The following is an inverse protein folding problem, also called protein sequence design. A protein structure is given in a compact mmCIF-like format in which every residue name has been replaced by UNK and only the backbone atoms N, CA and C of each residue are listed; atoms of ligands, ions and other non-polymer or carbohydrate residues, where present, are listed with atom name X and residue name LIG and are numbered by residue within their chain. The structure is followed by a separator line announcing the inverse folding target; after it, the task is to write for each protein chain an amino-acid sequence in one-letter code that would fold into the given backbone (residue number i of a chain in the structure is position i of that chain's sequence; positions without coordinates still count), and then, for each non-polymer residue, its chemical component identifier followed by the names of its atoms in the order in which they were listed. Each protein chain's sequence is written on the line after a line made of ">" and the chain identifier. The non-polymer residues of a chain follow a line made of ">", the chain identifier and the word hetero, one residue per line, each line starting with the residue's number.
data_IF_075603289863
#
_entry.id   IF_075603289863
#
_cell.length_a   1.000
_cell.length_b   1.000
_cell.length_c   1.000
_cell.angle_alpha   90.00
_cell.angle_beta   90.00
_cell.angle_gamma   90.00
#
_symmetry.space_group_name_H-M   'P 1'
#
loop_
_entity.id
_entity.type
_entity.pdbx_description
1 polymer ?
#
# COMPACT_ATOMS: atom_id res chain seq x y z
N UNK A 1 9.86 0.59 25.19
CA UNK A 1 9.33 1.66 26.33
C UNK A 1 8.23 1.71 26.95
N UNK A 2 8.14 1.52 27.77
CA UNK A 2 6.38 1.50 29.00
C UNK A 2 5.95 3.46 28.41
N UNK A 3 4.82 3.55 28.13
CA UNK A 3 4.00 4.35 27.89
C UNK A 3 3.36 4.82 26.76
N UNK A 4 2.59 5.97 26.54
CA UNK A 4 1.90 5.96 25.34
C UNK A 4 3.14 7.24 24.75
N UNK A 5 2.63 6.83 23.41
CA UNK A 5 4.00 7.71 22.59
C UNK A 5 3.58 9.02 21.88
N UNK A 6 4.55 10.06 22.50
CA UNK A 6 3.77 11.40 22.05
C UNK A 6 3.15 11.59 20.70
N UNK A 7 2.03 12.23 20.66
CA UNK A 7 1.52 12.87 19.45
C UNK A 7 0.76 11.46 18.58
N UNK A 8 1.06 9.85 19.31
CA UNK A 8 -0.16 9.03 18.68
C UNK A 8 -1.84 8.99 19.54
N UNK A 9 -2.22 8.58 19.86
CA UNK A 9 -4.08 8.36 19.77
C UNK A 9 -5.00 8.28 18.91
N UNK A 10 -6.43 7.90 19.08
CA UNK A 10 -7.48 7.90 18.46
C UNK A 10 -8.54 9.17 18.68
N UNK A 11 -8.60 9.66 17.28
CA UNK A 11 -9.44 10.74 16.74
C UNK A 11 -11.08 10.76 16.25
N UNK A 12 -11.97 10.40 17.43
CA UNK A 12 -13.09 10.69 17.00
C UNK A 12 -14.16 11.58 16.16
N UNK A 13 -14.28 11.29 15.24
CA UNK A 13 -15.09 12.26 13.76
C UNK A 13 -16.55 11.97 13.84
N UNK A 14 -16.75 10.78 13.50
CA UNK A 14 -18.22 10.08 13.90
C UNK A 14 -18.04 9.04 14.97
N UNK A 15 -19.21 9.14 15.67
CA UNK A 15 -19.15 7.98 16.65
C UNK A 15 -19.42 6.55 16.38
N UNK A 16 -19.52 6.05 14.89
CA UNK A 16 -19.24 4.88 13.99
C UNK A 16 -17.87 4.45 14.08
N UNK A 17 -16.92 5.53 14.66
CA UNK A 17 -15.43 4.95 14.48
C UNK A 17 -15.04 4.54 16.01
N UNK A 18 -15.84 4.52 17.05
CA UNK A 18 -15.75 4.38 18.28
C UNK A 18 -15.66 2.63 18.10
N UNK A 19 -16.52 1.83 17.34
CA UNK A 19 -16.99 0.68 16.74
C UNK A 19 -15.66 -0.19 16.04
N UNK A 20 -14.04 0.71 15.97
CA UNK A 20 -13.22 0.24 15.43
C UNK A 20 -12.07 0.20 16.24
N UNK A 21 -12.05 0.40 17.55
CA UNK A 21 -10.79 0.02 18.39
C UNK A 21 -11.57 -0.29 19.92
N UNK A 22 -10.64 -0.43 21.06
CA UNK A 22 -10.49 -0.26 22.18
C UNK A 22 -10.35 0.69 23.05
N UNK A 23 -10.87 1.19 24.64
CA UNK A 23 -9.88 2.67 24.79
C UNK A 23 -8.75 2.41 25.37
N UNK A 24 -8.18 0.96 25.69
CA UNK A 24 -6.92 0.83 26.11
C UNK A 24 -5.98 0.29 25.17
N UNK A 25 -6.64 0.07 23.44
CA UNK A 25 -5.79 -0.09 22.79
C UNK A 25 -4.71 1.29 22.64
N UNK A 26 -3.38 0.79 22.01
CA UNK A 26 -2.19 1.87 21.96
C UNK A 26 -1.35 1.92 20.97
N UNK A 27 -0.75 2.68 20.39
CA UNK A 27 0.24 2.75 19.42
C UNK A 27 1.14 1.98 19.75
N UNK A 28 1.95 1.30 18.83
CA UNK A 28 3.44 0.35 19.55
C UNK A 28 4.52 0.75 18.79
N UNK A 29 5.35 1.85 18.88
CA UNK A 29 6.99 1.70 17.82
C UNK A 29 7.39 0.29 17.94
N UNK A 30 7.13 -0.18 16.28
CA UNK A 30 7.57 -1.53 17.15
C UNK A 30 8.93 -1.73 16.24
N UNK A 31 9.78 -0.46 15.52
CA UNK A 31 11.06 -0.47 14.87
C UNK A 31 11.27 1.28 14.96
N UNK A 32 12.31 1.41 14.33
CA UNK A 32 13.00 3.04 13.84
C UNK A 32 14.11 2.91 13.17
N UNK A 33 14.82 3.80 12.13
CA UNK A 33 15.96 3.53 11.49
C UNK A 33 15.67 3.45 10.05
N UNK A 34 14.75 3.65 9.67
CA UNK A 34 14.05 3.46 8.05
C UNK A 34 14.73 5.16 7.54
N UNK A 35 14.83 5.50 5.88
CA UNK A 35 14.72 6.43 5.25
C UNK A 35 13.07 7.06 5.50
N UNK A 36 12.62 6.06 4.03
CA UNK A 36 11.32 6.32 3.69
C UNK A 36 10.93 4.69 3.81
N UNK A 37 10.04 4.03 4.94
CA UNK A 37 9.54 2.47 4.96
C UNK A 37 8.31 2.83 3.69
N UNK A 38 7.57 1.85 3.44
CA UNK A 38 6.79 1.52 2.59
C UNK A 38 6.27 -0.05 2.59
N UNK A 39 4.97 -0.18 1.52
CA UNK A 39 4.57 -1.49 1.42
C UNK A 39 5.01 -2.43 1.98
N UNK A 40 4.18 -2.39 3.55
CA UNK A 40 3.55 -3.64 4.55
C UNK A 40 2.85 -4.69 3.95
N UNK A 41 3.42 -6.35 4.28
CA UNK A 41 2.67 -6.93 3.73
C UNK A 41 2.79 -8.30 5.01
N UNK A 42 1.57 -8.72 5.31
CA UNK A 42 1.75 -9.95 6.20
C UNK A 42 1.79 -11.02 5.71
N UNK A 43 2.38 -11.96 6.15
CA UNK A 43 2.72 -13.27 6.37
C UNK A 43 2.22 -14.01 7.09
N UNK A 44 0.73 -14.46 7.19
CA UNK A 44 0.30 -14.93 8.23
C UNK A 44 0.80 -16.14 8.59
N UNK A 45 0.68 -17.35 7.43
CA UNK A 45 1.73 -18.59 7.93
C UNK A 45 2.69 -18.20 8.61
N UNK A 46 4.06 -17.64 8.46
CA UNK A 46 5.21 -17.33 9.00
C UNK A 46 5.05 -16.28 10.37
N UNK A 47 3.93 -16.02 10.36
CA UNK A 47 3.74 -14.71 11.46
C UNK A 47 4.94 -13.28 11.54
N UNK A 48 4.92 -13.18 10.33
CA UNK A 48 5.76 -11.67 10.24
C UNK A 48 5.25 -11.07 9.13
N UNK A 49 6.11 -9.68 9.17
CA UNK A 49 5.36 -8.37 8.33
C UNK A 49 6.69 -8.05 7.67
N UNK A 50 6.29 -8.17 6.37
CA UNK A 50 7.53 -7.85 5.52
C UNK A 50 7.09 -6.28 4.94
N UNK A 51 8.15 -4.99 4.95
CA UNK A 51 8.08 -3.45 4.78
C UNK A 51 9.39 -2.81 3.61
N UNK A 52 9.27 -2.45 3.35
CA UNK A 52 10.14 -1.55 2.36
C UNK A 52 10.85 -0.46 3.03
N UNK A 53 11.90 -0.77 2.70
CA UNK A 53 12.98 0.69 3.24
C UNK A 53 13.85 1.41 1.85
N UNK A 54 13.01 2.04 1.21
CA UNK A 54 13.28 2.40 -0.53
C UNK A 54 14.86 2.83 -0.38
N UNK A 55 14.77 4.21 0.32
CA UNK A 55 16.40 4.72 -0.10
C UNK A 55 17.20 3.76 0.40
N UNK A 56 17.28 3.12 1.58
CA UNK A 56 18.42 2.21 1.80
C UNK A 56 18.41 0.85 0.88
N UNK A 57 17.77 0.60 -0.03
CA UNK A 57 17.81 -0.43 -1.07
C UNK A 57 17.45 -1.70 -0.31
N UNK A 58 16.65 -1.68 0.54
CA UNK A 58 16.70 -3.19 1.24
C UNK A 58 15.53 -3.53 1.80
N UNK A 59 14.68 -4.68 1.86
CA UNK A 59 13.52 -5.43 2.47
C UNK A 59 13.83 -5.63 3.70
N UNK A 60 12.82 -5.34 4.44
CA UNK A 60 13.20 -5.58 5.88
C UNK A 60 11.58 -6.72 6.24
N UNK A 61 12.26 -7.04 7.46
CA UNK A 61 11.27 -7.91 7.61
C UNK A 61 11.00 -7.85 9.76
N UNK A 62 9.61 -7.57 10.22
CA UNK A 62 9.30 -7.67 11.62
C UNK A 62 8.88 -9.15 11.52
N UNK A 63 9.30 -9.80 12.89
CA UNK A 63 8.69 -11.26 13.14
C UNK A 63 7.53 -11.12 14.77
N UNK A 64 6.42 -11.58 14.14
CA UNK A 64 5.49 -10.95 15.35
C UNK A 64 6.09 -11.80 16.29
N UNK A 65 6.63 -13.17 16.50
CA UNK A 65 6.78 -14.17 17.50
C UNK A 65 7.69 -13.82 18.50
N UNK A 66 8.88 -12.92 18.03
CA UNK A 66 10.13 -12.64 19.04
C UNK A 66 10.24 -10.62 19.45
N UNK A 67 8.75 -10.29 18.13
CA UNK A 67 9.63 -8.95 18.18
C UNK A 67 10.52 -8.02 17.57
N UNK A 68 11.41 -8.75 16.71
CA UNK A 68 12.54 -8.54 16.23
C UNK A 68 12.17 -7.81 15.01
N UNK A 69 12.72 -7.04 14.53
CA UNK A 69 13.24 -6.25 13.31
C UNK A 69 14.26 -6.79 12.55
N UNK A 70 14.65 -7.07 11.53
CA UNK A 70 15.72 -7.30 10.29
C UNK A 70 16.11 -7.12 9.01
N UNK A 71 16.91 -7.39 8.53
CA UNK A 71 17.07 -6.99 6.98
C UNK A 71 16.47 -8.63 6.40
N UNK A 72 15.13 -8.63 5.35
CA UNK A 72 15.24 -9.53 4.87
C UNK A 72 15.86 -10.03 3.69
N UNK A 73 16.11 -8.96 3.01
CA UNK A 73 16.45 -8.62 1.50
C UNK A 73 17.74 -7.59 1.09
N UNK A 74 18.43 -7.24 0.92
CA UNK A 74 19.16 -6.28 0.29
C UNK A 74 20.76 -7.02 -0.60
N UNK A 75 20.69 -6.46 -1.39
CA UNK A 75 19.80 -4.74 -2.36
C UNK A 75 18.26 -5.91 -2.38
N UNK A 76 17.57 -4.98 -2.24
CA UNK A 76 16.03 -4.79 -3.06
C UNK A 76 15.55 -4.08 -4.04
N UNK A 77 16.75 -3.68 -4.94
CA UNK A 77 15.95 -3.06 -5.94
C UNK A 77 15.01 -1.97 -5.67
N UNK A 78 15.41 -1.53 -4.67
CA UNK A 78 14.74 -0.43 -4.57
C UNK A 78 13.42 -0.60 -4.18
N UNK A 79 12.69 -1.90 -3.79
CA UNK A 79 11.52 -2.21 -3.52
C UNK A 79 10.52 -1.28 -2.60
N UNK A 80 9.62 -1.05 -3.14
CA UNK A 80 8.48 -0.12 -2.82
C UNK A 80 7.14 -1.33 -1.98
N UNK A 81 5.93 -0.82 -2.70
CA UNK A 81 4.69 -1.63 -2.48
C UNK A 81 4.99 -3.52 -2.55
N UNK A 82 4.67 -3.93 -1.55
CA UNK A 82 4.26 -5.50 -1.41
C UNK A 82 3.00 -5.68 -1.28
N UNK A 83 2.83 -7.22 -1.88
CA UNK A 83 1.63 -7.93 -1.51
C UNK A 83 1.67 -9.34 -1.26
N UNK A 84 0.65 -10.09 -0.64
CA UNK A 84 1.12 -11.66 -1.02
C UNK A 84 -0.23 -11.96 -1.66
N UNK A 85 0.08 -12.55 -2.52
CA UNK A 85 -0.72 -13.29 -3.71
C UNK A 85 -1.70 -15.00 -2.80
N UNK A 86 -2.54 -15.10 -3.81
CA UNK A 86 -3.39 -16.14 -3.27
C UNK A 86 -3.03 -17.32 -2.67
N UNK A 87 -1.64 -17.55 -2.92
CA UNK A 87 -1.02 -19.17 -2.53
C UNK A 87 0.17 -18.52 -1.76
N UNK A 88 0.11 -17.36 -0.26
CA UNK A 88 1.21 -17.19 -0.13
C UNK A 88 2.57 -16.55 -0.39
N UNK A 89 2.70 -16.02 -1.70
CA UNK A 89 4.04 -15.74 -1.86
C UNK A 89 4.22 -14.33 -2.34
N UNK A 90 5.32 -13.87 -2.40
CA UNK A 90 5.57 -12.12 -2.11
C UNK A 90 5.46 -11.80 -3.35
N UNK A 91 4.47 -10.81 -3.67
CA UNK A 91 4.70 -9.90 -4.86
C UNK A 91 5.34 -8.34 -4.73
N UNK A 92 5.96 -7.99 -5.63
CA UNK A 92 6.96 -6.70 -4.80
C UNK A 92 7.02 -5.84 -6.53
N UNK A 93 6.90 -4.44 -6.04
CA UNK A 93 6.93 -3.42 -6.96
C UNK A 93 8.66 -3.38 -6.79
N UNK A 94 9.14 -3.05 -8.30
CA UNK A 94 11.18 -2.53 -8.38
C UNK A 94 11.01 -1.30 -8.56
N UNK A 95 11.06 -0.52 -8.04
CA UNK A 95 11.70 1.03 -8.73
C UNK A 95 12.92 1.00 -9.04
N UNK A 96 14.16 0.67 -8.72
CA UNK A 96 15.54 0.67 -9.64
C UNK A 96 15.33 -0.25 -10.91
N UNK A 97 14.71 -1.13 -10.89
CA UNK A 97 14.48 -2.23 -12.04
C UNK A 97 13.40 -1.98 -12.73
N UNK A 98 12.56 -1.10 -12.19
CA UNK A 98 11.43 -0.68 -13.15
C UNK A 98 10.24 -2.11 -13.27
N UNK A 99 9.94 -3.03 -12.27
CA UNK A 99 9.67 -4.17 -12.42
C UNK A 99 8.37 -4.93 -11.58
N UNK A 100 7.74 -5.95 -11.51
CA UNK A 100 6.58 -6.38 -10.78
C UNK A 100 7.45 -7.87 -11.06
N UNK A 101 7.98 -7.98 -9.31
CA UNK A 101 8.37 -9.12 -9.33
C UNK A 101 7.65 -10.64 -8.22
N UNK A 102 7.78 -11.62 -8.12
CA UNK A 102 7.38 -12.76 -7.34
C UNK A 102 8.12 -13.49 -7.14
N UNK A 103 8.58 -13.79 -5.32
CA UNK A 103 8.94 -14.62 -4.62
C UNK A 103 8.91 -15.81 -4.08
N UNK A 104 8.98 -17.12 -5.31
CA UNK A 104 9.09 -17.95 -5.47
C UNK A 104 9.07 -18.51 -4.03
N UNK A 105 8.26 -20.05 -3.55
CA UNK A 105 8.72 -20.63 -2.20
C UNK A 105 10.09 -21.35 -1.93
N UNK A 106 11.20 -21.49 -3.10
CA UNK A 106 12.11 -21.77 -3.10
C UNK A 106 13.09 -20.55 -3.22
N UNK A 107 13.00 -18.90 -3.12
CA UNK A 107 13.27 -17.83 -3.03
C UNK A 107 13.67 -17.14 -4.21
N UNK A 108 13.73 -17.88 -5.26
CA UNK A 108 13.62 -17.67 -6.68
C UNK A 108 12.66 -16.09 -6.91
N UNK A 109 13.21 -15.25 -7.09
CA UNK A 109 12.59 -14.25 -7.80
C UNK A 109 12.22 -14.30 -8.82
N UNK A 110 10.82 -14.33 -9.50
CA UNK A 110 10.74 -14.20 -10.93
C UNK A 110 10.14 -12.84 -11.45
N UNK A 111 10.46 -12.19 -12.84
CA UNK A 111 9.98 -11.38 -13.15
C UNK A 111 8.86 -11.65 -13.62
N UNK A 112 7.74 -10.86 -13.18
CA UNK A 112 6.15 -10.95 -14.04
C UNK A 112 5.82 -9.98 -15.03
N UNK A 113 6.07 -8.45 -14.82
CA UNK A 113 6.39 -7.77 -15.38
C UNK A 113 7.35 -6.53 -15.76
N UNK A 114 7.85 -6.46 -16.44
CA UNK A 114 9.38 -5.69 -16.88
C UNK A 114 9.29 -4.74 -17.54
N UNK A 115 8.24 -4.57 -19.00
CA UNK A 115 7.85 -3.84 -20.30
C UNK A 115 6.53 -4.00 -20.61
N UNK A 116 6.23 -2.80 -20.88
CA UNK A 116 4.58 -2.42 -22.01
C UNK A 116 4.85 -2.38 -23.47
N UNK A 117 4.18 -3.57 -24.34
CA UNK A 117 4.55 -2.94 -25.84
C UNK A 117 6.11 -2.61 -25.87
N UNK A 118 6.86 -3.35 -25.30
CA UNK A 118 8.57 -3.22 -25.26
C UNK A 118 9.14 -1.77 -24.67
N UNK A 119 8.25 -1.29 -24.17
CA UNK A 119 8.62 0.16 -22.92
C UNK A 119 8.30 -0.61 -21.78
N UNK A 120 9.71 0.08 -21.02
CA UNK A 120 9.80 -0.11 -19.62
C UNK A 120 9.13 0.59 -19.05
N UNK A 121 8.66 0.15 -18.01
CA UNK A 121 7.07 0.45 -16.65
C UNK A 121 7.84 1.91 -16.31
N UNK A 122 7.49 2.58 -15.72
CA UNK A 122 7.74 4.22 -14.87
C UNK A 122 8.65 3.30 -13.72
N UNK A 123 8.15 3.16 -12.51
CA UNK A 123 8.23 2.49 -11.34
C UNK A 123 7.22 1.79 -10.38
N UNK A 124 7.47 1.11 -10.75
CA UNK A 124 5.46 0.40 -10.02
C UNK A 124 6.10 0.60 -8.89
N UNK A 125 4.52 1.18 -8.25
CA UNK A 125 4.40 1.51 -6.75
C UNK A 125 3.87 1.00 -5.48
N UNK A 126 2.50 0.53 -6.20
CA UNK A 126 1.92 -0.63 -5.05
C UNK A 126 1.17 -1.05 -5.82
N UNK A 127 0.72 -2.43 -4.89
CA UNK A 127 0.45 -3.57 -5.63
C UNK A 127 -0.66 -4.44 -4.93
N UNK A 128 -1.60 -5.05 -5.45
CA UNK A 128 -2.79 -5.99 -4.98
C UNK A 128 -2.96 -6.90 -6.01
N UNK A 129 -3.53 -7.90 -5.30
CA UNK A 129 -3.70 -9.30 -6.14
C UNK A 129 -5.05 -9.58 -5.62
N UNK A 130 -5.79 -9.43 -6.77
CA UNK A 130 -7.17 -9.75 -6.88
C UNK A 130 -7.60 -11.51 -6.51
N UNK A 131 -9.10 -11.97 -6.12
CA UNK A 131 -9.40 -13.03 -5.80
C UNK A 131 -8.95 -14.37 -6.87
N UNK A 132 -9.34 -14.22 -8.38
CA UNK A 132 -8.70 -14.82 -9.70
C UNK A 132 -7.44 -14.96 -9.72
N UNK A 133 -6.48 -14.12 -9.21
CA UNK A 133 -5.06 -14.47 -8.90
C UNK A 133 -4.30 -13.26 -9.65
N UNK A 134 -5.46 -12.46 -10.51
CA UNK A 134 -4.75 -10.99 -11.42
C UNK A 134 -4.37 -10.06 -10.75
N UNK A 135 -2.86 -9.87 -11.18
CA UNK A 135 -2.59 -8.65 -10.32
C UNK A 135 -2.65 -7.34 -10.93
N UNK A 136 -2.95 -6.11 -9.90
CA UNK A 136 -3.14 -4.93 -10.50
C UNK A 136 -1.82 -3.84 -9.41
N UNK A 137 -1.39 -2.97 -10.25
CA UNK A 137 -0.06 -2.19 -9.70
C UNK A 137 -0.81 -0.70 -10.55
N UNK A 138 -0.11 0.22 -9.24
CA UNK A 138 -0.03 0.99 -9.99
C UNK A 138 1.60 1.48 -10.44
N UNK A 139 1.60 2.74 -11.41
CA UNK A 139 3.33 2.51 -11.87
C UNK A 139 3.51 4.33 -12.16
N UNK A 140 3.33 5.37 -11.17
CA UNK A 140 3.79 6.36 -11.19
C UNK A 140 5.33 6.63 -11.51
N UNK A 141 5.87 7.58 -11.93
CA UNK A 141 7.14 7.87 -12.42
C UNK A 141 8.68 7.97 -10.91
N UNK A 142 7.81 8.10 -9.51
CA UNK A 142 8.37 8.64 -8.61
C UNK A 142 9.94 7.86 -7.91
N UNK A 143 10.35 6.48 -8.86
CA UNK A 143 11.47 5.97 -8.39
C UNK A 143 12.68 6.25 -9.81
N UNK A 144 11.86 7.15 -10.79
CA UNK A 144 12.66 7.71 -11.65
C UNK A 144 12.74 9.00 -11.92
N UNK A 145 12.46 9.98 -11.13
CA UNK A 145 12.90 11.38 -10.90
C UNK A 145 14.03 11.59 -10.37
N UNK A 146 14.57 10.90 -9.59
CA UNK A 146 15.45 11.06 -8.81
C UNK A 146 16.81 9.61 -7.93
N UNK A 147 17.61 9.87 -8.15
CA UNK A 147 18.48 8.57 -7.41
C UNK A 147 18.17 8.24 -5.92
N UNK A 148 17.30 9.17 -5.25
CA UNK A 148 16.97 9.01 -3.67
C UNK A 148 16.21 7.61 -3.11
N UNK A 149 14.96 6.87 -4.67
CA UNK A 149 14.39 6.25 -4.14
C UNK A 149 14.47 5.07 -5.91
N UNK A 150 15.77 5.05 -6.62
CA UNK A 150 15.48 4.78 -7.19
C UNK A 150 16.87 5.21 -8.62
N UNK A 151 16.78 4.61 -9.63
CA UNK A 151 18.01 5.86 -10.63
C UNK A 151 16.79 6.72 -11.36
N UNK A 152 17.36 7.79 -11.47
CA UNK A 152 17.24 8.86 -12.47
C UNK A 152 16.58 8.47 -14.13
N UNK A 153 15.63 8.31 -14.65
CA UNK A 153 15.62 7.88 -15.83
C UNK A 153 14.53 8.62 -16.33
N UNK A 154 14.10 8.30 -17.50
CA UNK A 154 13.04 8.76 -18.56
C UNK A 154 11.47 8.12 -18.76
N UNK A 155 10.27 8.61 -18.80
CA UNK A 155 9.95 7.59 -19.02
C UNK A 155 9.24 7.49 -20.44
N UNK A 156 8.82 6.03 -20.06
CA UNK A 156 8.87 5.44 -22.10
C UNK A 156 7.41 5.13 -21.86
N UNK A 157 6.26 5.17 -21.12
CA UNK A 157 5.32 4.86 -21.28
C UNK A 157 4.10 5.99 -21.42
N UNK A 158 4.54 7.10 -21.18
CA UNK A 158 3.97 8.45 -22.20
C UNK A 158 2.92 8.99 -21.23
N UNK A 159 2.97 8.07 -19.55
CA UNK A 159 1.85 9.12 -18.56
C UNK A 159 1.93 7.38 -17.23
N UNK A 160 1.51 8.33 -16.36
CA UNK A 160 1.27 7.34 -14.61
C UNK A 160 -0.38 6.59 -15.12
N UNK A 161 -0.18 5.28 -15.06
CA UNK A 161 -0.86 4.49 -15.24
C UNK A 161 -1.31 3.34 -14.16
N UNK A 162 -2.40 2.60 -14.10
CA UNK A 162 -2.71 1.44 -13.42
C UNK A 162 -2.97 0.37 -14.62
N UNK A 163 -2.29 -0.70 -14.26
CA UNK A 163 -2.11 -2.05 -14.95
C UNK A 163 -2.28 -3.26 -14.09
N UNK A 164 -3.11 -4.20 -14.69
CA UNK A 164 -3.61 -5.48 -14.47
C UNK A 164 -3.01 -6.13 -15.90
N UNK A 165 -2.01 -7.10 -14.71
CA UNK A 165 -1.47 -8.67 -15.15
C UNK A 165 -2.19 -9.99 -14.72
N UNK A 166 -2.33 -10.48 -15.94
CA UNK A 166 -2.75 -11.98 -16.23
C UNK A 166 -1.68 -13.05 -15.94
N UNK A 167 -1.06 -13.60 -14.76
CA UNK A 167 -0.34 -14.43 -14.75
C UNK A 167 -0.47 -15.93 -15.31
N UNK A 168 -1.64 -16.29 -15.72
CA UNK A 168 -1.67 -17.33 -16.28
C UNK A 168 -1.80 -16.86 -18.28
N UNK A 169 -2.01 -15.93 -18.52
CA UNK A 169 -1.91 -15.76 -19.88
C UNK A 169 -0.66 -14.97 -20.35
N UNK A 170 -0.03 -13.93 -19.45
CA UNK A 170 0.95 -13.26 -19.34
C UNK A 170 0.87 -11.70 -19.85
N UNK A 171 -0.42 -11.49 -19.93
CA UNK A 171 -1.18 -10.67 -20.74
C UNK A 171 -0.61 -9.44 -19.66
N UNK A 172 -0.55 -8.16 -20.10
CA UNK A 172 -0.29 -6.77 -19.25
C UNK A 172 -1.26 -5.74 -19.95
N UNK A 173 -2.33 -5.09 -19.46
CA UNK A 173 -3.10 -4.28 -19.98
C UNK A 173 -3.46 -2.82 -19.17
N UNK A 174 -3.13 -1.99 -19.77
CA UNK A 174 -3.41 -0.53 -18.97
C UNK A 174 -4.67 -0.23 -18.67
N UNK A 175 -5.88 0.20 -17.51
CA UNK A 175 -6.87 0.15 -17.22
C UNK A 175 -7.42 1.27 -16.69
N UNK A 176 -6.15 2.07 -16.72
CA UNK A 176 -6.51 3.80 -16.64
C UNK A 176 -5.73 4.55 -17.51
N UNK A 177 -5.75 5.87 -17.73
CA UNK A 177 -5.55 6.33 -18.54
C UNK A 177 -5.21 8.26 -18.09
N UNK A 178 -6.07 8.25 -17.00
CA UNK A 178 -6.65 9.62 -16.73
C UNK A 178 -5.95 10.38 -15.16
N UNK A 179 -4.85 9.42 -14.36
CA UNK A 179 -4.50 9.63 -13.33
C UNK A 179 -3.36 10.30 -13.37
N UNK A 180 -2.87 11.16 -12.68
CA UNK A 180 -1.44 12.20 -12.56
C UNK A 180 -0.45 11.36 -11.84
N UNK A 181 -0.75 10.69 -10.22
CA UNK A 181 0.28 9.95 -9.70
C UNK A 181 -0.74 9.04 -9.21
N UNK A 182 -0.99 7.57 -9.82
CA UNK A 182 -1.79 6.87 -9.18
C UNK A 182 -0.95 6.19 -8.47
N UNK A 183 -1.78 5.60 -6.97
CA UNK A 183 -0.61 5.58 -6.01
C UNK A 183 -1.22 4.39 -5.18
N UNK A 184 -1.59 4.38 -3.64
CA UNK A 184 -2.32 2.96 -2.98
C UNK A 184 -3.27 2.59 -3.86
N UNK A 185 -3.29 1.42 -4.63
CA UNK A 185 -4.65 0.33 -4.67
C UNK A 185 -5.09 -0.92 -3.26
N UNK A 186 -6.62 -1.08 -3.59
CA UNK A 186 -7.12 -1.62 -3.27
C UNK A 186 -8.57 -2.39 -3.44
N UNK A 187 -8.92 -3.58 -3.97
CA UNK A 187 -10.13 -3.72 -3.48
C UNK A 187 -11.69 -3.66 -2.78
N UNK A 188 -12.70 -3.29 -2.89
CA UNK A 188 -13.85 -3.93 -1.84
C UNK A 188 -13.61 -5.64 -1.37
N UNK A 189 -13.93 -5.83 -0.31
CA UNK A 189 -13.87 -7.02 0.52
C UNK A 189 -15.26 -8.21 -0.41
N UNK A 190 -16.05 -7.79 -1.71
CA UNK A 190 -16.60 -8.34 -3.07
C UNK A 190 -15.67 -8.21 -4.13
N UNK A 191 -15.06 -7.35 -3.90
CA UNK A 191 -13.87 -6.93 -5.48
C UNK A 191 -14.78 -6.11 -6.59
N UNK A 192 -15.94 -5.53 -6.15
CA UNK A 192 -17.09 -4.74 -7.17
C UNK A 192 -16.33 -3.48 -7.35
N UNK A 193 -15.50 -2.69 -6.55
CA UNK A 193 -14.93 -2.08 -6.45
C UNK A 193 -13.44 -2.02 -6.26
N UNK A 194 -12.21 -1.07 -7.27
CA UNK A 194 -11.05 -0.58 -7.35
C UNK A 194 -10.92 0.87 -6.58
N UNK A 195 -10.15 0.86 -5.51
CA UNK A 195 -10.05 2.29 -4.88
C UNK A 195 -8.75 2.86 -5.76
N UNK A 196 -8.44 3.73 -6.17
CA UNK A 196 -6.71 4.00 -6.54
C UNK A 196 -6.73 5.50 -6.15
N UNK A 197 -5.44 6.01 -5.33
CA UNK A 197 -5.16 6.85 -4.44
C UNK A 197 -4.62 7.76 -5.65
N UNK A 198 -4.40 9.23 -5.81
CA UNK A 198 -3.99 10.18 -6.77
C UNK A 198 -3.51 10.92 -5.94
N UNK A 199 -2.06 11.07 -6.24
CA UNK A 199 -1.06 12.08 -5.76
C UNK A 199 -0.27 13.17 -6.40
N UNK A 200 -1.27 13.25 -7.07
CA UNK A 200 -0.67 14.18 -8.44
C UNK A 200 -0.32 15.34 -7.65
N UNK A 201 -0.92 16.19 -6.30
CA UNK A 201 -0.42 17.48 -5.80
C UNK A 201 0.73 17.53 -5.34
N UNK A 202 1.45 16.51 -5.50
CA UNK A 202 2.92 16.42 -4.84
C UNK A 202 4.15 17.08 -6.44
N UNK A 203 3.43 17.16 -7.69
CA UNK A 203 4.35 17.46 -8.64
C UNK A 203 3.56 18.07 -9.83
N UNK A 204 2.20 18.31 -9.43
CA UNK A 204 1.59 19.70 -10.21
C UNK A 204 0.39 20.37 -8.95
N UNK A 205 1.33 21.78 -9.18
CA UNK A 205 -0.11 22.92 -8.16
C UNK A 205 -0.81 22.39 -8.74
N UNK A 206 -2.19 22.65 -7.65
CA UNK A 206 -3.62 21.76 -7.89
C UNK A 206 -4.12 20.65 -8.17
N UNK A 207 -3.03 20.18 -8.08
CA UNK A 207 -3.68 18.49 -8.70
C UNK A 207 -3.94 17.52 -7.21
N UNK A 208 -4.59 16.56 -7.91
CA UNK A 208 -5.15 15.58 -7.13
C UNK A 208 -4.71 15.25 -5.98
N UNK A 209 -5.20 15.09 -4.76
CA UNK A 209 -4.75 14.97 -3.66
C UNK A 209 -5.70 13.60 -3.08
N UNK A 210 -6.85 12.46 -3.59
CA UNK A 210 -7.70 12.51 -3.74
C UNK A 210 -7.72 10.95 -4.35
N UNK A 211 -8.60 9.65 -3.31
CA UNK A 211 -8.59 8.90 -3.73
C UNK A 211 -9.82 8.12 -4.86
N UNK A 212 -10.10 7.86 -5.76
CA UNK A 212 -10.67 7.67 -6.75
C UNK A 212 -11.77 6.07 -6.03
N UNK A 213 -13.05 5.52 -6.58
CA UNK A 213 -13.87 4.17 -7.34
C UNK A 213 -14.34 4.10 -8.41
N UNK A 214 -13.74 3.19 -8.36
CA UNK A 214 -13.94 2.45 -9.95
C UNK A 214 -14.66 1.21 -10.03
N UNK A 215 -15.91 0.64 -10.70
CA UNK A 215 -16.37 -0.16 -10.50
C UNK A 215 -16.44 -1.33 -11.43
N UNK A 216 -15.75 -2.49 -10.98
CA UNK A 216 -15.37 -3.49 -11.36
C UNK A 216 -15.77 -4.56 -12.46
N UNK A 217 -16.01 -4.50 -13.29
CA UNK A 217 -16.76 -5.86 -14.18
C UNK A 217 -16.15 -7.03 -14.00
N UNK A 218 -17.33 -8.10 -14.75
CA UNK A 218 -16.56 -9.25 -14.56
C UNK A 218 -15.38 -9.88 -15.73
N UNK A 219 -15.38 -8.71 -16.68
CA UNK A 219 -13.87 -8.69 -17.73
C UNK A 219 -12.73 -8.00 -17.19
N UNK A 220 -13.13 -7.50 -15.75
CA UNK A 220 -11.93 -6.46 -15.30
C UNK A 220 -12.13 -4.84 -16.07
N UNK A 221 -12.60 -5.06 -16.84
CA UNK A 221 -12.92 -3.44 -17.28
C UNK A 221 -13.47 -2.80 -15.87
N UNK A 222 -12.84 -0.96 -16.53
CA UNK A 222 -13.11 -0.36 -14.94
C UNK A 222 -14.35 1.05 -15.62
N UNK A 223 -15.18 1.45 -14.99
CA UNK A 223 -15.94 2.38 -14.83
C UNK A 223 -15.45 3.14 -13.78
N UNK A 224 -15.29 4.75 -14.05
CA UNK A 224 -14.85 5.77 -12.64
C UNK A 224 -16.22 6.39 -12.44
N UNK A 225 -16.68 5.89 -10.91
CA UNK A 225 -17.56 6.87 -9.79
C UNK A 225 -17.23 7.90 -9.61
N UNK A 226 -16.14 8.40 -9.88
CA UNK A 226 -15.76 10.06 -8.74
C UNK A 226 -15.03 9.62 -7.82
N UNK A 227 -14.74 10.63 -7.05
CA UNK A 227 -13.81 11.14 -6.13
C UNK A 227 -14.73 9.98 -5.22
N UNK A 228 -13.43 9.66 -4.10
CA UNK A 228 -14.53 8.74 -3.19
C UNK A 228 -14.06 9.70 -2.17
N UNK A 229 -13.17 10.10 -1.96
CA UNK A 229 -13.03 10.81 -0.46
C UNK A 229 -11.46 11.72 -0.93
N UNK A 230 -11.10 13.47 -0.72
CA UNK A 230 -10.07 14.17 -0.85
C UNK A 230 -9.47 14.32 0.92
N UNK A 231 -8.20 13.92 0.43
CA UNK A 231 -7.31 14.10 1.77
C UNK A 231 -7.53 15.24 2.43
N UNK A 232 -7.52 15.08 3.65
CA UNK A 232 -7.67 15.95 4.99
C UNK A 232 -6.51 16.60 5.24
N UNK A 233 -5.15 16.08 5.51
CA UNK A 233 -4.24 15.76 5.62
C UNK A 233 -2.92 15.39 5.12
N UNK A 234 -2.48 16.98 4.59
CA UNK A 234 -1.43 15.93 2.99
C UNK A 234 -2.08 15.45 1.70
N UNK A 235 -1.45 13.70 1.38
CA UNK A 235 -2.17 13.26 0.77
C UNK A 235 -2.19 11.60 1.16
N UNK A 236 -3.24 11.07 0.05
CA UNK A 236 -3.42 9.79 0.77
C UNK A 236 -2.33 8.78 -0.37
N UNK A 237 -1.55 7.37 0.08
CA UNK A 237 -0.28 7.08 -0.15
C UNK A 237 -0.94 5.85 -0.24
N UNK A 238 -0.61 4.84 0.31
CA UNK A 238 -0.78 3.20 0.60
C UNK A 238 -2.18 3.32 1.28
N UNK A 239 -2.70 1.91 1.19
CA UNK A 239 -4.07 2.32 2.34
C UNK A 239 -4.50 0.61 2.17
N UNK A 240 -5.54 0.42 3.00
CA UNK A 240 -6.40 -1.27 2.97
C UNK A 240 -7.91 -0.99 2.90
N UNK A 241 -8.44 -2.07 3.07
CA UNK A 241 -10.09 -1.78 3.11
C UNK A 241 -10.20 -3.32 4.42
N UNK A 242 -10.71 -2.94 5.30
CA UNK A 242 -11.85 -4.18 6.27
C UNK A 242 -12.90 -4.97 6.07
N UNK A 243 -13.32 -5.64 7.00
CA UNK A 243 -14.91 -6.52 6.22
C UNK A 243 -15.47 -6.26 6.39
N UNK A 244 -15.64 -4.62 6.52
CA UNK A 244 -16.97 -3.90 6.50
C UNK A 244 -17.12 -2.62 5.37
N UNK A 245 -15.77 -3.30 4.47
CA UNK A 245 -15.82 -2.32 3.45
C UNK A 245 -15.45 -0.31 3.75
N UNK A 246 -14.55 -0.62 4.84
CA UNK A 246 -13.80 0.71 5.59
C UNK A 246 -12.68 1.22 5.04
N UNK A 247 -12.14 1.88 4.23
CA UNK A 247 -10.75 1.90 3.93
C UNK A 247 -9.90 3.21 5.15
N UNK A 248 -8.91 2.28 5.28
CA UNK A 248 -8.12 2.82 6.58
C UNK A 248 -6.76 3.00 5.60
N UNK A 249 -6.86 4.18 5.49
CA UNK A 249 -5.54 5.32 4.18
C UNK A 249 -4.62 6.07 5.03
N UNK A 250 -3.43 5.98 4.13
CA UNK A 250 -2.19 6.51 5.08
C UNK A 250 -2.65 8.54 4.83
N UNK A 251 -2.10 9.07 5.84
CA UNK A 251 -1.95 11.11 5.21
C UNK A 251 -0.56 11.27 6.00
N UNK A 252 -0.61 12.44 5.91
CA UNK A 252 0.51 12.92 6.82
C UNK A 252 0.27 13.18 8.26
N UNK A 253 -0.84 13.10 8.76
CA UNK A 253 -1.28 13.57 10.19
C UNK A 253 -1.41 11.91 11.07
N UNK A 254 -1.42 10.92 10.25
CA UNK A 254 -1.43 9.45 10.72
C UNK A 254 -2.18 8.66 9.71
N UNK A 255 -3.26 7.77 9.95
CA UNK A 255 -4.16 7.30 9.67
C UNK A 255 -5.04 7.35 9.72
N UNK A 256 -6.15 7.30 8.37
CA UNK A 256 -7.87 7.80 8.62
C UNK A 256 -8.63 6.75 8.20
N UNK A 257 -9.90 6.65 8.29
CA UNK A 257 -10.99 5.34 8.48
C UNK A 257 -12.09 5.97 8.05
N UNK A 258 -11.93 5.53 6.41
CA UNK A 258 -13.12 5.98 5.98
C UNK A 258 -14.30 5.09 5.83
N UNK A 259 -15.87 5.73 5.78
CA UNK A 259 -16.71 4.13 5.80
C UNK A 259 -16.92 3.90 4.33
N UNK A 260 -17.95 3.05 3.50
CA UNK A 260 -17.79 3.03 2.19
C UNK A 260 -18.54 3.82 1.53
N UNK A 261 -19.19 4.96 2.32
CA UNK A 261 -20.05 6.15 1.73
C UNK A 261 -19.76 7.33 1.74
N UNK A 262 -18.23 7.09 2.05
CA UNK A 262 -16.90 8.56 1.74
C UNK A 262 -17.08 9.11 3.19
N UNK A 263 -17.61 9.06 4.08
CA UNK A 263 -17.38 9.99 5.68
C UNK A 263 -16.05 9.42 5.81
N UNK A 264 -15.66 10.20 6.74
CA UNK A 264 -14.25 10.50 7.31
C UNK A 264 -14.56 9.99 8.34
N UNK A 265 -14.64 9.07 9.10
CA UNK A 265 -15.24 8.04 10.87
C UNK A 265 -14.20 9.06 11.39
N UNK A 266 -12.86 8.71 11.59
CA UNK A 266 -12.00 9.34 12.31
C UNK A 266 -10.39 8.82 12.46
N UNK A 267 -9.63 9.11 13.27
CA UNK A 267 -7.86 8.94 12.74
C UNK A 267 -7.41 8.38 13.33
N UNK A 268 -6.21 7.39 12.97
CA UNK A 268 -5.44 7.03 14.14
C UNK A 268 -3.92 7.86 14.41
N UNK A 269 -3.51 9.06 15.01
CA UNK A 269 -2.67 9.79 14.90
C UNK A 269 -0.95 8.84 15.20
N UNK A 270 -0.36 9.38 14.50
CA UNK A 270 0.89 8.95 14.49
C UNK A 270 2.00 9.82 13.92
N UNK A 271 3.24 10.31 14.81
CA UNK A 271 4.10 11.36 15.02
C UNK A 271 4.84 10.96 13.51
N UNK A 272 4.48 10.49 12.74
CA UNK A 272 5.29 10.81 11.32
C UNK A 272 4.22 10.86 10.23
N UNK A 273 4.51 11.07 8.82
CA UNK A 273 3.80 11.36 7.47
C UNK A 273 3.60 9.55 7.20
N UNK A 274 2.86 8.81 7.27
CA UNK A 274 2.40 7.72 6.72
C UNK A 274 2.43 7.74 5.87
N UNK A 275 3.24 6.91 5.77
CA UNK A 275 2.81 6.18 4.00
C UNK A 275 2.14 4.76 3.63
N UNK A 276 2.21 3.91 4.50
CA UNK A 276 1.02 2.64 3.61
C UNK A 276 0.79 1.83 5.24
N UNK A 277 0.12 1.17 5.16
CA UNK A 277 -0.66 0.33 6.32
C UNK A 277 -0.96 -1.41 5.96
N UNK A 278 -0.97 -1.83 6.46
CA UNK A 278 -1.37 -3.37 6.49
C UNK A 278 -2.05 -3.79 7.73
N UNK A 279 -3.00 -5.00 7.52
CA UNK A 279 -3.54 -6.02 8.61
C UNK A 279 -2.99 -7.02 8.68
N UNK A 280 -2.71 -7.47 9.95
CA UNK A 280 -1.97 -8.41 9.92
C UNK A 280 -2.54 -9.32 11.53
N UNK A 281 -1.47 -9.97 11.99
CA UNK A 281 -2.14 -11.12 13.60
C UNK A 281 -3.32 -11.79 12.66
N UNK A 282 -3.09 -12.58 13.49
CA UNK A 282 -3.80 -14.17 13.46
C UNK A 282 -5.13 -13.53 12.98
N UNK A 283 -5.92 -12.55 13.26
CA UNK A 283 -7.45 -12.39 13.18
C UNK A 283 -7.48 -11.18 11.93
N UNK A 284 -5.99 -10.64 11.49
CA UNK A 284 -5.88 -9.77 10.92
C UNK A 284 -6.81 -8.56 11.59
N UNK A 285 -6.27 -8.45 12.95
CA UNK A 285 -6.63 -7.11 13.75
C UNK A 285 -5.91 -5.76 13.86
N UNK A 286 -4.35 -6.71 13.81
CA UNK A 286 -3.31 -5.61 14.32
C UNK A 286 -3.37 -4.91 13.11
N UNK A 287 -3.37 -3.36 13.16
CA UNK A 287 -2.89 -2.35 11.78
C UNK A 287 -1.34 -2.20 11.96
N UNK A 288 -0.44 -2.58 11.12
CA UNK A 288 0.51 -2.20 10.77
C UNK A 288 1.17 -1.18 10.08
N UNK A 289 1.85 0.21 10.26
CA UNK A 289 1.78 1.30 9.92
C UNK A 289 3.00 1.59 9.19
N UNK A 290 3.69 1.72 8.06
CA UNK A 290 4.88 2.32 8.08
C UNK A 290 4.88 3.71 7.60
N UNK A 291 5.62 4.27 8.85
CA UNK A 291 5.46 5.93 9.15
C UNK A 291 7.03 6.44 9.00
N UNK A 292 7.31 7.04 7.71
CA UNK A 292 8.47 7.76 7.60
C UNK A 292 10.17 6.75 7.87
N UNK A 293 10.01 6.88 9.09
CA UNK A 293 11.37 6.22 9.63
C UNK A 293 11.24 5.23 9.96
N UNK A 294 9.80 4.72 10.76
CA UNK A 294 9.37 3.52 11.74
C UNK A 294 8.49 2.88 11.33
N UNK A 295 8.72 1.75 11.83
CA UNK A 295 7.12 0.49 11.99
C UNK A 295 6.36 0.98 12.90
N UNK A 296 5.43 1.09 12.54
CA UNK A 296 4.37 1.21 13.96
C UNK A 296 3.24 -0.53 14.12
N UNK A 297 2.41 -0.29 14.99
CA UNK A 297 1.21 -1.17 15.06
C UNK A 297 0.25 -0.47 16.31
N UNK A 298 -0.55 -0.79 16.06
CA UNK A 298 -2.06 -0.58 17.15
C UNK A 298 -2.97 -1.87 16.66
N UNK A 299 -3.33 -2.54 17.60
CA UNK A 299 -4.54 -3.52 17.79
C UNK A 299 -6.03 -2.66 17.24
N UNK A 300 -6.38 -3.33 16.71
CA UNK A 300 -8.41 -2.77 16.42
C UNK A 300 -9.44 -3.64 16.79
N UNK A 301 -10.97 -3.28 16.86
CA UNK A 301 -11.45 -4.11 16.58
C UNK A 301 -11.89 -4.57 15.31
N UNK A 302 -11.93 -3.84 14.12
CA UNK A 302 -11.85 -3.87 12.65
C UNK A 302 -11.35 -5.10 12.45
N UNK A 303 -11.33 -6.02 11.72
CA UNK A 303 -10.36 -7.14 11.06
C UNK A 303 -10.42 -6.19 9.53
N UNK A 304 -9.37 -6.74 8.67
CA UNK A 304 -8.87 -6.74 7.51
C UNK A 304 -9.09 -7.51 6.09
N UNK A 305 -9.91 -6.99 5.23
CA UNK A 305 -10.47 -7.85 4.36
C UNK A 305 -9.21 -8.98 4.04
N UNK A 306 -9.37 -10.33 3.54
CA UNK A 306 -7.85 -11.48 3.40
C UNK A 306 -7.98 -11.42 1.68
N UNK A 307 -8.58 -10.45 1.07
CA UNK A 307 -8.33 -10.20 -0.33
C UNK A 307 -7.48 -8.78 -0.49
N UNK A 308 -6.56 -8.92 -1.38
CA UNK A 308 -5.25 -8.13 -1.19
C UNK A 308 -4.48 -7.83 -0.54
#
# INVERSE_FOLDING_TARGET
>A
MFGEIEGTGFEVLDPRFESCFVGHARVERLWTGGRWLEGPAWFAAGRYLIFSDIPNNRMMRYDDTSGHTSVFRSPSNNCNGNTVDNQGRLITCEHLTRRITRTEFDGKVSVLVDRIAGRRLNSPNDVTVKSDGTIWFTDPSYGILHDYEGDYGEEEIGGCHVYRHDPETGTTEQTTSDFVKPNGLAFSPDETMLYVADTGASHLPGGPRHIRKLAVSGDGTLSDLGVFAECTAGMFDGFRVDRKGRIWTSAADGVHCYDPDGTLLGKIRIPEIVSNVAFGGEKLNRLFITGTTSLYAVYLTANGSRLG
#
